data_IF_253943698235
#
_entry.id   IF_253943698235
#
_cell.length_a   1.000
_cell.length_b   1.000
_cell.length_c   1.000
_cell.angle_alpha   90.00
_cell.angle_beta   90.00
_cell.angle_gamma   90.00
#
_symmetry.space_group_name_H-M   'P 1'
#
loop_
_entity.id
_entity.type
_entity.pdbx_description
1 polymer ?
#
# COMPACT_ATOMS: atom_id res chain seq x y z
N UNK A 1 -1.21 -4.63 -10.68
CA UNK A 1 -0.12 -4.50 -11.36
C UNK A 1 0.07 -4.89 -12.96
N UNK A 2 -0.20 -6.57 -12.94
CA UNK A 2 -0.24 -6.72 -13.96
C UNK A 2 -1.09 -6.44 -15.53
N UNK A 3 -2.81 -6.51 -14.79
CA UNK A 3 -3.70 -5.88 -15.63
C UNK A 3 -4.16 -4.11 -14.89
N UNK A 4 -3.65 -3.37 -15.02
CA UNK A 4 -4.23 -2.28 -14.42
C UNK A 4 -5.36 -1.82 -14.81
N UNK A 5 -6.23 -1.26 -14.22
CA UNK A 5 -7.89 -0.73 -15.05
C UNK A 5 -7.50 0.80 -15.44
N UNK A 6 -6.57 1.40 -15.10
CA UNK A 6 -6.31 2.60 -15.62
C UNK A 6 -4.58 3.18 -16.26
N UNK A 7 -4.01 3.87 -16.64
CA UNK A 7 -2.81 4.37 -17.23
C UNK A 7 -2.36 4.10 -15.42
N UNK A 8 -1.07 4.35 -15.50
CA UNK A 8 -0.13 4.82 -14.38
C UNK A 8 0.08 6.48 -13.79
N UNK A 9 -0.54 6.88 -12.92
CA UNK A 9 0.15 8.54 -12.64
C UNK A 9 1.39 8.37 -12.27
N UNK A 10 1.77 9.52 -13.24
CA UNK A 10 3.43 10.01 -12.89
C UNK A 10 3.02 11.25 -12.76
N UNK A 11 3.79 11.59 -11.20
CA UNK A 11 3.53 13.29 -11.20
C UNK A 11 4.57 13.70 -10.94
N UNK A 12 4.85 15.01 -11.22
CA UNK A 12 6.06 16.04 -11.30
C UNK A 12 6.16 16.59 -9.84
N UNK A 13 7.52 16.99 -9.58
CA UNK A 13 7.69 17.90 -8.21
C UNK A 13 7.14 19.50 -8.42
N UNK A 14 6.43 19.58 -9.30
CA UNK A 14 5.71 20.85 -9.47
C UNK A 14 4.17 20.72 -9.59
N UNK A 15 3.93 19.22 -9.43
CA UNK A 15 2.50 19.09 -9.42
C UNK A 15 1.82 19.44 -8.30
N UNK A 16 0.97 20.09 -7.73
CA UNK A 16 0.04 20.45 -6.71
C UNK A 16 -1.31 20.35 -6.36
N UNK A 17 -1.34 19.98 -4.82
CA UNK A 17 -3.20 19.93 -4.34
C UNK A 17 -3.80 20.85 -4.58
N UNK A 18 -4.79 21.09 -5.36
CA UNK A 18 -5.64 22.26 -5.82
C UNK A 18 -6.92 21.55 -5.20
N UNK A 19 -8.15 22.42 -4.15
CA UNK A 19 -9.44 22.31 -4.45
C UNK A 19 -10.04 21.76 -5.47
N UNK A 20 -10.73 20.60 -5.47
CA UNK A 20 -11.86 19.99 -6.51
C UNK A 20 -12.77 20.88 -7.66
N UNK A 21 -12.43 21.55 -8.85
CA UNK A 21 -13.54 22.16 -9.65
C UNK A 21 -14.33 20.59 -10.42
N UNK A 22 -15.34 20.86 -9.09
CA UNK A 22 -16.27 20.28 -10.15
C UNK A 22 -16.34 18.78 -10.13
N UNK A 23 -17.36 17.93 -10.94
CA UNK A 23 -17.61 16.50 -11.01
C UNK A 23 -16.62 15.43 -12.19
N UNK A 24 -16.45 16.02 -12.73
CA UNK A 24 -15.28 15.83 -14.03
C UNK A 24 -13.88 14.93 -12.89
N UNK A 25 -13.69 13.28 -12.94
CA UNK A 25 -12.87 12.94 -11.78
C UNK A 25 -11.64 12.51 -13.20
N UNK A 26 -10.86 13.54 -13.56
CA UNK A 26 -9.65 13.52 -14.69
C UNK A 26 -8.69 12.71 -13.82
N UNK A 27 -7.87 11.53 -14.44
CA UNK A 27 -6.92 10.99 -14.47
C UNK A 27 -5.76 11.82 -12.96
N UNK A 28 -5.61 11.07 -11.82
CA UNK A 28 -4.97 11.58 -10.78
C UNK A 28 -5.40 11.75 -9.63
N UNK A 29 -5.37 12.24 -8.57
CA UNK A 29 -5.64 11.61 -7.37
C UNK A 29 -6.16 12.67 -6.53
N UNK A 30 -7.05 12.79 -5.79
CA UNK A 30 -8.02 12.97 -5.34
C UNK A 30 -8.24 12.97 -3.77
N UNK A 31 -8.47 13.64 -2.61
CA UNK A 31 -8.72 13.66 -1.07
C UNK A 31 -10.41 13.12 -0.91
N UNK A 32 -11.14 12.00 -0.67
CA UNK A 32 -12.30 11.94 -0.77
C UNK A 32 -12.37 11.60 0.75
N UNK A 33 -13.57 12.40 1.37
CA UNK A 33 -14.13 12.32 2.24
C UNK A 33 -15.82 11.38 2.61
N UNK A 34 -15.90 10.47 3.38
CA UNK A 34 -16.84 9.05 3.50
C UNK A 34 -16.53 8.24 4.46
N UNK A 35 -18.01 8.01 4.58
CA UNK A 35 -17.88 7.11 5.80
C UNK A 35 -18.09 5.58 5.42
N UNK A 36 -18.10 5.60 4.67
CA UNK A 36 -18.17 4.23 3.59
C UNK A 36 -16.80 2.96 3.81
N UNK A 37 -16.97 1.73 4.58
CA UNK A 37 -15.64 1.04 5.20
C UNK A 37 -15.52 -0.42 4.00
N UNK A 38 -16.30 -0.58 2.92
CA UNK A 38 -16.56 -1.46 2.02
C UNK A 38 -15.33 -1.23 0.93
N UNK A 39 -15.86 0.12 0.18
CA UNK A 39 -14.69 0.50 -0.92
C UNK A 39 -13.89 0.87 -0.96
N UNK A 40 -14.18 2.27 -0.18
CA UNK A 40 -13.31 3.57 0.29
C UNK A 40 -12.81 3.40 1.50
N UNK A 41 -13.10 2.54 2.82
CA UNK A 41 -12.54 2.45 3.33
C UNK A 41 -11.99 4.05 4.41
N UNK A 42 -12.94 4.98 4.48
CA UNK A 42 -13.12 5.89 5.57
C UNK A 42 -12.18 7.15 4.23
N UNK A 43 -12.10 8.23 4.95
CA UNK A 43 -11.15 9.60 4.84
C UNK A 43 -9.70 9.29 4.55
N UNK A 44 -9.71 9.34 2.77
CA UNK A 44 -8.32 8.96 2.49
C UNK A 44 -8.10 9.99 0.85
N UNK A 45 -6.60 9.57 0.58
CA UNK A 45 -6.31 9.68 -0.82
C UNK A 45 -6.31 8.56 -1.76
N UNK A 46 -7.31 8.83 -3.03
CA UNK A 46 -7.74 7.84 -4.35
C UNK A 46 -7.50 7.75 -5.69
N UNK A 47 -7.15 7.27 -5.80
CA UNK A 47 -7.05 7.31 -7.16
C UNK A 47 -8.45 8.32 -8.14
N UNK A 48 -9.00 8.37 -9.14
CA UNK A 48 -9.73 8.69 -10.15
C UNK A 48 -10.51 7.37 -10.25
N UNK A 49 -10.56 6.49 -10.59
CA UNK A 49 -10.89 5.31 -10.76
C UNK A 49 -11.26 4.12 -9.74
N UNK A 50 -11.25 4.17 -8.49
CA UNK A 50 -11.86 3.81 -7.62
C UNK A 50 -13.57 4.73 -7.30
N UNK A 51 -12.92 6.51 -7.44
CA UNK A 51 -14.05 6.97 -7.49
C UNK A 51 -15.01 6.78 -8.15
N UNK A 52 -14.82 6.89 -9.27
CA UNK A 52 -15.38 6.70 -10.48
C UNK A 52 -16.31 5.35 -10.64
N UNK A 53 -15.66 4.40 -9.69
CA UNK A 53 -16.22 2.88 -9.33
C UNK A 53 -17.42 3.67 -7.88
N UNK A 54 -17.05 3.98 -7.45
CA UNK A 54 -17.74 4.69 -6.12
C UNK A 54 -19.18 5.61 -6.24
N UNK A 55 -19.05 6.13 -7.54
CA UNK A 55 -20.04 7.06 -8.35
C UNK A 55 -21.44 6.14 -9.15
N UNK A 56 -20.87 4.96 -9.59
CA UNK A 56 -21.86 4.05 -10.18
C UNK A 56 -21.79 3.44 -9.27
N UNK A 57 -21.91 3.16 -8.32
CA UNK A 57 -21.92 1.90 -7.07
C UNK A 57 -22.92 2.78 -6.39
N UNK A 58 -23.25 3.89 -6.77
CA UNK A 58 -24.01 4.97 -6.01
C UNK A 58 -23.43 5.54 -4.35
N UNK A 59 -22.16 4.97 -3.65
CA UNK A 59 -21.65 5.09 -2.77
C UNK A 59 -21.25 6.90 -2.40
N UNK A 60 -22.00 7.46 -1.54
CA UNK A 60 -21.67 8.61 -0.93
C UNK A 60 -19.95 8.79 -0.47
N UNK A 61 -19.45 10.20 -1.07
CA UNK A 61 -18.55 10.58 -0.76
C UNK A 61 -18.27 12.12 -1.10
N UNK A 62 -17.47 13.01 -0.60
CA UNK A 62 -17.00 13.74 -0.94
C UNK A 62 -15.47 14.43 -1.65
N UNK A 63 -15.59 14.93 -2.79
CA UNK A 63 -14.11 15.29 -2.92
C UNK A 63 -13.59 16.56 -2.99
N UNK A 64 -12.72 16.83 -1.83
CA UNK A 64 -12.32 18.40 -1.21
C UNK A 64 -11.14 18.85 -2.21
N UNK A 65 -10.09 18.11 -2.37
CA UNK A 65 -9.01 18.33 -2.75
C UNK A 65 -8.34 17.55 -4.37
N UNK A 66 -7.67 17.89 -5.16
CA UNK A 66 -7.78 17.18 -6.13
C UNK A 66 -5.82 17.21 -6.72
N UNK A 67 -4.94 16.59 -7.38
CA UNK A 67 -3.86 16.43 -7.58
C UNK A 67 -3.56 15.74 -9.03
N UNK A 68 -3.82 16.56 -9.76
CA UNK A 68 -4.11 15.76 -11.04
C UNK A 68 -2.25 16.08 -11.87
N UNK A 69 -1.72 14.99 -13.04
CA UNK A 69 -0.76 15.14 -13.33
C UNK A 69 -0.65 16.22 -14.04
N UNK A 70 0.84 16.84 -14.49
CA UNK A 70 1.01 17.59 -15.60
C UNK A 70 1.66 16.78 -17.00
N UNK A 71 2.21 15.90 -16.34
CA UNK A 71 2.72 15.09 -17.49
C UNK A 71 1.84 13.60 -18.17
N UNK A 72 2.45 13.23 -18.92
CA UNK A 72 1.52 12.06 -19.48
C UNK A 72 1.59 10.80 -18.92
N UNK A 73 0.13 10.24 -18.42
CA UNK A 73 0.49 9.02 -17.66
C UNK A 73 1.52 8.07 -17.94
N UNK A 74 2.27 7.09 -17.25
CA UNK A 74 2.83 6.29 -17.51
C UNK A 74 2.01 5.16 -18.20
N UNK A 75 2.42 4.22 -19.44
CA UNK A 75 1.29 2.94 -19.99
C UNK A 75 0.88 1.99 -18.93
N UNK A 76 -0.57 1.16 -19.02
CA UNK A 76 -0.52 0.16 -18.35
C UNK A 76 0.66 -0.73 -18.29
N UNK A 77 1.24 -1.27 -19.69
CA UNK A 77 2.28 -2.00 -20.08
C UNK A 77 3.25 -2.16 -18.59
N UNK A 78 3.49 -0.88 -18.23
CA UNK A 78 4.93 -0.52 -17.49
C UNK A 78 5.36 -1.65 -16.90
N UNK A 79 5.10 -2.13 -16.13
CA UNK A 79 5.37 -3.58 -14.97
C UNK A 79 4.92 -4.43 -15.91
N UNK A 80 4.60 -4.81 -17.34
CA UNK A 80 4.51 -6.33 -17.85
C UNK A 80 5.13 -6.98 -18.18
N UNK A 81 6.55 -6.50 -19.01
CA UNK A 81 7.62 -6.90 -18.86
C UNK A 81 8.33 -7.34 -17.59
N UNK A 82 8.77 -6.66 -16.53
CA UNK A 82 9.60 -6.74 -14.97
C UNK A 82 8.43 -7.94 -14.86
N UNK A 83 7.05 -8.19 -14.74
CA UNK A 83 6.36 -9.07 -14.41
C UNK A 83 6.75 -10.33 -15.46
N UNK A 84 6.10 -10.62 -16.48
CA UNK A 84 6.40 -11.48 -17.07
C UNK A 84 8.07 -12.24 -17.01
N UNK A 85 9.17 -11.51 -16.67
CA UNK A 85 10.43 -11.62 -16.28
C UNK A 85 10.71 -12.63 -15.14
N UNK A 86 9.44 -12.24 -14.18
CA UNK A 86 9.80 -12.56 -12.89
C UNK A 86 9.13 -13.98 -12.56
N UNK A 87 8.24 -13.99 -13.98
CA UNK A 87 6.77 -15.26 -14.11
C UNK A 87 7.74 -16.53 -14.74
N UNK A 88 9.15 -16.12 -15.35
CA UNK A 88 9.40 -16.80 -16.35
C UNK A 88 10.78 -17.59 -15.58
N UNK A 89 11.01 -17.18 -14.71
CA UNK A 89 12.10 -16.53 -13.82
C UNK A 89 11.97 -17.51 -12.18
N UNK A 90 10.85 -17.42 -11.60
CA UNK A 90 10.30 -17.53 -10.27
C UNK A 90 9.67 -18.54 -10.21
N UNK A 91 9.70 -19.93 -10.34
CA UNK A 91 8.48 -20.41 -9.79
C UNK A 91 7.71 -20.03 -8.80
N UNK A 92 7.84 -20.57 -7.52
CA UNK A 92 7.35 -20.91 -6.41
C UNK A 92 7.58 -19.49 -5.87
N UNK A 93 8.90 -18.84 -5.85
CA UNK A 93 8.55 -17.51 -5.41
C UNK A 93 8.46 -16.32 -6.02
N UNK A 94 7.24 -16.22 -7.22
CA UNK A 94 6.14 -15.37 -8.22
C UNK A 94 5.58 -14.00 -6.83
N UNK A 95 4.88 -14.82 -5.89
CA UNK A 95 4.22 -13.61 -4.76
C UNK A 95 5.09 -13.12 -4.12
N UNK A 96 6.80 -13.60 -3.60
CA UNK A 96 7.19 -12.91 -2.86
C UNK A 96 7.83 -11.97 -3.29
N UNK A 97 8.43 -12.27 -4.75
CA UNK A 97 9.09 -10.67 -5.68
C UNK A 97 7.99 -9.97 -5.77
N UNK A 98 6.65 -10.48 -6.25
CA UNK A 98 5.95 -9.39 -6.63
C UNK A 98 5.29 -8.22 -5.37
N UNK A 99 5.27 -8.76 -4.19
CA UNK A 99 5.03 -8.43 -3.43
C UNK A 99 6.20 -7.18 -2.69
N UNK A 100 7.49 -7.47 -3.11
CA UNK A 100 8.59 -6.13 -2.90
C UNK A 100 8.50 -5.74 -4.03
N UNK A 101 8.24 -5.66 -5.61
CA UNK A 101 7.98 -4.58 -6.68
C UNK A 101 7.01 -3.81 -5.99
N UNK A 102 5.49 -4.24 -5.43
CA UNK A 102 5.16 -2.88 -5.05
C UNK A 102 5.00 -2.57 -3.69
N UNK A 103 5.78 -2.70 -2.74
CA UNK A 103 6.66 -2.52 -1.61
C UNK A 103 7.33 -1.69 -2.00
N UNK A 104 8.36 -1.83 -3.08
CA UNK A 104 9.09 -0.87 -3.54
C UNK A 104 8.23 0.27 -3.85
N UNK A 105 7.50 0.31 -4.53
CA UNK A 105 6.54 2.07 -4.72
C UNK A 105 6.13 2.64 -3.38
N UNK A 106 5.81 1.94 -2.50
CA UNK A 106 5.20 2.25 -1.42
C UNK A 106 6.53 2.94 -0.48
N UNK A 107 7.58 3.02 -0.75
CA UNK A 107 8.98 3.26 -0.35
C UNK A 107 9.30 5.06 -0.23
N UNK A 108 9.25 5.63 1.08
CA UNK A 108 8.99 7.14 0.98
C UNK A 108 10.63 7.55 1.61
N UNK A 109 10.86 6.95 2.25
CA UNK A 109 12.33 7.07 3.03
C UNK A 109 13.34 6.02 2.60
N UNK A 110 14.62 6.11 2.75
CA UNK A 110 15.61 5.23 2.33
C UNK A 110 16.37 5.80 3.62
N UNK A 111 16.94 4.57 4.72
CA UNK A 111 17.41 4.61 5.59
C UNK A 111 18.89 4.39 5.34
N UNK A 112 20.11 4.92 5.55
CA UNK A 112 21.51 4.99 5.28
C UNK A 112 22.32 4.46 6.43
N UNK A 113 22.98 3.43 6.96
CA UNK A 113 23.72 3.35 7.86
C UNK A 113 25.39 3.42 7.72
N UNK A 114 25.77 4.45 8.12
CA UNK A 114 27.69 4.05 7.86
C UNK A 114 27.81 3.35 9.72
N UNK A 115 28.56 2.91 9.39
CA UNK A 115 29.28 1.89 10.57
C UNK A 115 30.72 1.42 10.95
N UNK A 116 31.12 1.84 11.85
CA UNK A 116 32.54 1.39 12.18
C UNK A 116 32.75 0.33 13.21
N UNK A 117 33.26 -0.57 13.38
CA UNK A 117 33.71 -1.35 14.67
C UNK A 117 34.90 -0.58 15.05
N UNK A 118 34.84 -1.11 16.29
CA UNK A 118 36.07 -0.82 17.21
C UNK A 118 36.02 -1.22 18.43
N UNK A 119 37.44 -1.31 19.16
CA UNK A 119 37.85 -2.19 20.06
C UNK A 119 38.17 -1.15 21.09
N UNK A 120 38.76 -0.08 21.01
CA UNK A 120 38.93 1.31 21.93
C UNK A 120 38.44 1.92 22.17
N UNK A 121 37.71 1.78 23.73
CA UNK A 121 36.87 3.19 23.89
C UNK A 121 37.33 4.80 23.82
N UNK A 122 38.63 5.02 24.06
CA UNK A 122 39.16 6.00 23.71
C UNK A 122 38.92 6.85 22.07
N UNK A 123 38.78 6.11 21.05
CA UNK A 123 38.28 6.07 19.89
C UNK A 123 37.18 6.28 19.60
N UNK A 124 36.31 5.41 20.09
CA UNK A 124 34.59 5.87 20.55
C UNK A 124 34.65 7.09 21.05
N UNK A 125 35.10 7.68 21.96
CA UNK A 125 34.91 9.00 22.74
C UNK A 125 35.03 10.21 21.30
N UNK A 126 36.26 10.01 21.47
CA UNK A 126 37.19 10.62 20.41
C UNK A 126 35.91 10.95 18.40
N UNK A 127 35.92 9.76 18.41
CA UNK A 127 34.89 9.73 17.17
C UNK A 127 33.28 10.72 17.74
N UNK A 128 32.85 10.10 18.63
CA UNK A 128 31.49 10.97 19.61
C UNK A 128 31.74 12.51 18.97
N UNK A 129 32.84 12.57 20.01
CA UNK A 129 33.09 14.05 19.96
C UNK A 129 33.37 15.02 18.72
N UNK A 130 34.05 14.44 17.80
CA UNK A 130 34.29 14.84 16.27
C UNK A 130 32.84 15.32 15.70
N UNK A 131 32.18 14.23 15.74
CA UNK A 131 30.44 13.99 14.96
C UNK A 131 29.40 14.28 15.88
N UNK A 132 29.27 14.15 17.20
CA UNK A 132 28.30 14.20 17.64
C UNK A 132 27.95 15.84 18.64
N UNK A 133 26.95 16.20 17.60
CA UNK A 133 26.75 17.53 18.78
C UNK A 133 25.54 17.45 18.89
N UNK A 134 25.16 18.19 20.07
CA UNK A 134 23.59 18.18 20.90
C UNK A 134 22.69 18.15 19.91
N UNK A 135 22.55 18.02 18.39
CA UNK A 135 21.76 18.66 17.52
C UNK A 135 22.11 17.35 16.79
N UNK A 136 22.74 16.00 16.84
CA UNK A 136 22.56 14.96 16.02
C UNK A 136 22.13 13.91 16.57
N UNK A 137 20.59 13.70 16.77
CA UNK A 137 19.73 12.62 16.63
C UNK A 137 20.05 10.66 16.32
N UNK A 138 20.93 10.79 14.96
CA UNK A 138 21.16 10.09 14.32
C UNK A 138 22.72 9.49 14.40
N UNK A 139 23.08 9.54 15.48
CA UNK A 139 24.34 8.72 15.34
C UNK A 139 23.87 7.71 17.25
N UNK A 140 24.55 6.48 16.73
CA UNK A 140 24.28 5.23 17.92
C UNK A 140 25.73 4.76 18.12
N UNK A 141 25.32 4.53 19.37
CA UNK A 141 26.70 3.31 19.65
C UNK A 141 26.42 2.18 20.47
N UNK A 142 26.49 1.06 20.05
CA UNK A 142 26.49 -0.06 20.91
C UNK A 142 27.48 -1.18 21.22
N UNK A 143 27.26 -1.64 22.37
CA UNK A 143 28.06 -2.61 22.25
C UNK A 143 27.85 -4.07 21.98
N UNK A 144 28.46 -4.86 21.59
CA UNK A 144 28.33 -5.68 20.45
C UNK A 144 28.91 -7.13 21.31
N UNK A 145 29.93 -7.08 22.50
CA UNK A 145 30.66 -8.10 22.99
C UNK A 145 31.91 -8.02 22.82
N UNK A 146 32.84 -8.85 23.55
CA UNK A 146 34.04 -9.36 23.49
C UNK A 146 34.86 -8.12 22.99
N UNK A 147 34.65 -7.00 23.89
CA UNK A 147 35.27 -5.05 24.22
C UNK A 147 35.27 -4.54 22.84
N UNK A 148 33.82 -4.90 21.69
CA UNK A 148 34.16 -4.42 20.55
C UNK A 148 32.40 -3.55 20.47
N UNK A 149 32.93 -2.36 20.21
CA UNK A 149 31.80 -1.10 19.77
C UNK A 149 31.28 -0.64 18.41
N UNK A 150 30.13 -0.57 18.37
CA UNK A 150 29.66 -0.86 17.14
C UNK A 150 29.29 0.97 16.93
N UNK A 151 29.47 1.44 16.00
CA UNK A 151 29.72 3.07 16.27
C UNK A 151 28.94 3.61 14.78
N UNK A 152 27.83 4.36 14.67
CA UNK A 152 27.27 4.44 13.37
C UNK A 152 26.16 5.71 13.12
N UNK A 153 26.23 6.32 12.11
CA UNK A 153 25.20 7.33 11.97
C UNK A 153 24.19 6.68 10.98
N UNK A 154 23.09 6.74 11.32
CA UNK A 154 21.75 6.75 10.48
C UNK A 154 21.19 7.90 10.28
N UNK A 155 21.96 8.01 8.61
CA UNK A 155 20.96 9.27 8.02
C UNK A 155 19.56 8.95 7.09
N UNK A 156 18.63 9.30 7.20
CA UNK A 156 17.27 9.38 6.64
C UNK A 156 17.36 9.88 5.47
N UNK A 157 16.94 9.50 4.08
CA UNK A 157 16.54 10.50 3.20
C UNK A 157 15.28 10.33 2.59
N UNK A 158 14.15 11.10 2.42
CA UNK A 158 13.33 11.26 1.53
C UNK A 158 13.68 11.43 0.42
N UNK A 159 12.90 10.24 -0.07
CA UNK A 159 13.03 9.87 -1.69
C UNK A 159 12.11 11.24 -2.13
N UNK A 160 12.60 11.85 -3.42
CA UNK A 160 11.88 13.04 -3.98
C UNK A 160 11.04 11.99 -5.36
N UNK A 161 11.70 10.95 -5.46
CA UNK A 161 11.13 10.39 -7.24
C UNK A 161 9.92 9.71 -6.47
N UNK A 162 8.96 9.83 -6.53
CA UNK A 162 7.48 9.92 -6.24
C UNK A 162 6.90 9.03 -6.63
N UNK A 163 6.91 7.64 -6.56
CA UNK A 163 6.03 6.32 -6.77
C UNK A 163 4.91 6.22 -6.38
N UNK A 164 4.64 6.83 -5.39
CA UNK A 164 3.60 6.87 -4.18
C UNK A 164 2.48 6.86 -4.97
N UNK A 165 1.86 7.75 -6.13
CA UNK A 165 0.98 7.18 -6.86
C UNK A 165 0.85 6.30 -7.42
N UNK A 166 1.04 5.47 -7.79
CA UNK A 166 1.49 3.91 -8.39
C UNK A 166 0.82 3.21 -7.23
N UNK A 167 1.73 3.34 -6.49
CA UNK A 167 1.29 2.26 -4.70
C UNK A 167 -0.05 2.59 -4.74
N UNK A 168 -0.52 3.98 -3.99
CA UNK A 168 -1.88 4.31 -3.93
C UNK A 168 -3.16 3.61 -5.53
N UNK A 169 -2.67 3.97 -6.44
CA UNK A 169 -3.42 3.05 -7.47
C UNK A 169 -3.42 1.24 -7.03
N UNK A 170 -2.19 0.95 -7.12
CA UNK A 170 -2.62 -0.95 -6.80
C UNK A 170 -3.50 -1.05 -6.00
N UNK A 171 -3.00 -0.44 -4.65
CA UNK A 171 -4.25 -0.46 -3.44
C UNK A 171 -5.69 0.02 -3.97
N UNK A 172 -6.71 0.65 -4.18
CA UNK A 172 -7.39 0.75 -5.09
C UNK A 172 -7.74 0.03 -5.84
N UNK A 173 -6.48 -0.48 -6.64
CA UNK A 173 -7.48 -1.26 -7.93
C UNK A 173 -7.33 -2.90 -6.86
N UNK A 174 -6.89 -3.06 -5.87
CA UNK A 174 -6.76 -4.25 -5.35
C UNK A 174 -8.25 -4.26 -4.28
N UNK A 175 -8.57 -2.78 -3.77
CA UNK A 175 -10.14 -2.82 -3.02
C UNK A 175 -10.92 -2.72 -3.84
N UNK A 176 -10.98 -2.37 -5.35
CA UNK A 176 -12.34 -2.76 -6.31
C UNK A 176 -12.49 -3.96 -6.50
N UNK A 177 -11.34 -4.86 -6.89
CA UNK A 177 -11.47 -6.43 -7.13
C UNK A 177 -12.36 -6.70 -5.76
N UNK A 178 -11.69 -6.70 -4.75
CA UNK A 178 -12.34 -7.21 -3.31
C UNK A 178 -13.92 -6.67 -3.14
N UNK A 179 -14.12 -5.51 -3.47
CA UNK A 179 -15.65 -5.00 -3.33
C UNK A 179 -16.22 -6.12 -4.06
N UNK A 180 -15.90 -6.32 -5.89
CA UNK A 180 -16.59 -7.21 -6.97
C UNK A 180 -16.71 -8.58 -6.41
N UNK A 181 -15.89 -9.30 -5.68
CA UNK A 181 -15.58 -10.44 -5.13
C UNK A 181 -16.79 -10.36 -4.01
N UNK A 182 -16.84 -9.71 -3.09
CA UNK A 182 -17.90 -9.62 -1.83
C UNK A 182 -18.68 -9.43 -2.38
N UNK A 183 -19.34 -8.12 -3.53
CA UNK A 183 -20.60 -8.62 -3.84
C UNK A 183 -21.13 -10.03 -4.52
N UNK A 184 -20.07 -10.90 -5.41
CA UNK A 184 -20.65 -11.81 -6.10
C UNK A 184 -20.67 -12.45 -5.28
N UNK A 185 -20.18 -13.23 -4.15
CA UNK A 185 -20.77 -14.07 -2.92
C UNK A 185 -21.56 -13.85 -2.66
N UNK A 186 -22.21 -12.53 -2.22
CA UNK A 186 -22.95 -12.25 -1.59
C UNK A 186 -23.14 -12.61 -0.03
N UNK A 187 -24.32 -12.58 0.84
CA UNK A 187 -24.06 -12.76 1.89
C UNK A 187 -24.05 -11.48 2.97
N UNK A 188 -24.02 -11.98 4.34
CA UNK A 188 -23.15 -10.65 5.42
C UNK A 188 -22.21 -10.47 5.51
N UNK A 189 -20.80 -9.49 5.12
CA UNK A 189 -19.89 -9.17 5.10
C UNK A 189 -19.32 -8.81 6.42
N UNK A 190 -18.62 -10.70 6.91
CA UNK A 190 -18.25 -10.68 8.77
C UNK A 190 -17.08 -9.88 8.47
N UNK A 191 -16.62 -9.70 7.60
CA UNK A 191 -14.53 -9.01 7.93
C UNK A 191 -14.48 -9.03 6.50
N UNK A 192 -13.20 -7.55 6.35
CA UNK A 192 -12.69 -7.41 4.91
C UNK A 192 -11.27 -7.06 5.61
N UNK A 193 -9.96 -7.97 5.47
CA UNK A 193 -8.73 -8.19 6.05
C UNK A 193 -7.92 -7.58 4.85
N UNK A 194 -7.19 -6.43 5.22
CA UNK A 194 -7.11 -5.08 4.02
C UNK A 194 -7.25 -5.34 2.77
N UNK A 195 -6.65 -5.48 2.12
CA UNK A 195 -6.72 -5.81 0.55
C UNK A 195 -6.91 -7.35 -0.40
N UNK A 196 -6.68 -8.25 0.45
CA UNK A 196 -6.26 -9.72 0.33
C UNK A 196 -7.75 -10.91 0.38
N UNK A 197 -8.07 -10.53 1.19
CA UNK A 197 -9.47 -11.64 1.66
C UNK A 197 -10.35 -11.17 2.36
N UNK A 198 -11.74 -11.33 2.24
CA UNK A 198 -13.30 -11.06 2.53
C UNK A 198 -13.89 -11.97 3.29
N UNK A 199 -14.53 -12.31 4.07
CA UNK A 199 -14.83 -13.59 5.17
C UNK A 199 -16.63 -12.87 4.86
N UNK A 200 -17.08 -13.64 4.51
CA UNK A 200 -18.53 -13.81 4.31
C UNK A 200 -19.76 -14.88 4.68
N UNK A 201 -20.40 -14.57 5.86
CA UNK A 201 -21.66 -15.13 6.34
C UNK A 201 -22.78 -15.59 5.29
N UNK A 202 -23.47 -16.91 5.09
CA UNK A 202 -24.13 -17.22 4.43
C UNK A 202 -24.31 -16.67 2.52
N UNK A 203 -22.81 -16.68 2.25
CA UNK A 203 -22.66 -16.22 0.85
C UNK A 203 -22.47 -17.66 0.18
N UNK A 204 -21.94 -17.26 -1.11
CA UNK A 204 -21.77 -18.20 -1.93
C UNK A 204 -20.34 -18.09 -2.32
N UNK A 205 -19.65 -18.92 -2.75
CA UNK A 205 -18.00 -19.11 -3.87
C UNK A 205 -17.89 -18.10 -5.24
N UNK A 206 -16.96 -16.81 -4.91
CA UNK A 206 -16.83 -16.54 -6.45
C UNK A 206 -16.33 -17.37 -7.49
N UNK A 207 -16.44 -17.01 -8.83
CA UNK A 207 -15.78 -17.90 -9.91
C UNK A 207 -14.31 -18.51 -9.17
N UNK A 208 -14.14 -19.04 -8.99
CA UNK A 208 -12.49 -19.41 -8.47
C UNK A 208 -11.61 -19.37 -10.30
N UNK A 209 -10.60 -18.76 -10.09
CA UNK A 209 -9.45 -19.25 -11.14
C UNK A 209 -7.65 -19.55 -10.35
N UNK A 210 -7.31 -19.99 -11.39
CA UNK A 210 -5.63 -20.24 -11.38
C UNK A 210 -5.53 -18.92 -11.99
N UNK A 211 -6.17 -18.25 -12.98
CA UNK A 211 -5.22 -16.92 -13.48
C UNK A 211 -5.11 -16.28 -12.78
N UNK A 212 -3.85 -15.19 -13.26
CA UNK A 212 -3.54 -14.39 -12.45
C UNK A 212 -4.49 -13.02 -12.40
N UNK A 213 -4.79 -13.29 -10.84
CA UNK A 213 -5.50 -12.11 -10.01
C UNK A 213 -7.33 -13.13 -9.73
N UNK A 214 -7.04 -14.57 -10.33
CA UNK A 214 -8.15 -14.89 -10.39
C UNK A 214 -8.29 -15.32 -8.54
N UNK A 215 -9.32 -16.29 -8.13
CA UNK A 215 -9.94 -16.12 -6.16
C UNK A 215 -9.79 -17.36 -6.04
N UNK A 216 -8.76 -17.62 -5.01
CA UNK A 216 -8.52 -18.56 -4.30
C UNK A 216 -9.27 -18.93 -3.05
N UNK A 217 -9.63 -20.29 -2.73
CA UNK A 217 -10.01 -20.70 -1.29
C UNK A 217 -9.03 -20.87 -0.38
N UNK A 218 -8.69 -19.85 0.81
CA UNK A 218 -7.79 -20.45 2.00
C UNK A 218 -8.46 -21.03 2.96
N UNK A 219 -8.35 -21.65 3.94
CA UNK A 219 -8.43 -21.90 5.09
C UNK A 219 -8.92 -20.60 5.73
N UNK A 220 -9.24 -20.89 6.51
CA UNK A 220 -9.68 -19.48 7.67
C UNK A 220 -8.50 -19.87 9.14
N UNK A 221 -7.85 -18.95 9.24
CA UNK A 221 -7.25 -19.25 10.30
C UNK A 221 -7.89 -19.45 11.50
N UNK A 222 -7.73 -19.93 12.31
CA UNK A 222 -8.34 -21.09 13.51
C UNK A 222 -8.47 -19.52 14.79
N UNK A 223 -7.71 -18.55 14.66
CA UNK A 223 -7.95 -17.52 15.46
C UNK A 223 -9.53 -16.26 14.68
N UNK A 224 -9.51 -16.43 14.04
CA UNK A 224 -10.77 -15.20 13.42
C UNK A 224 -11.99 -15.62 13.07
N UNK A 225 -12.33 -17.35 13.26
CA UNK A 225 -13.35 -17.78 12.79
C UNK A 225 -14.94 -17.12 14.23
N UNK A 226 -14.17 -17.18 15.67
CA UNK A 226 -15.08 -16.69 16.49
C UNK A 226 -15.05 -14.88 16.29
N UNK A 227 -14.68 -14.31 15.51
CA UNK A 227 -14.15 -12.92 15.63
C UNK A 227 -15.72 -12.68 14.00
N UNK A 228 -15.28 -13.46 13.26
CA UNK A 228 -16.34 -13.19 11.83
C UNK A 228 -17.85 -13.55 12.58
N UNK A 229 -18.13 -14.76 12.92
CA UNK A 229 -19.40 -15.05 13.46
C UNK A 229 -19.69 -14.16 14.77
N UNK A 230 -18.90 -13.53 15.36
CA UNK A 230 -19.44 -12.28 16.04
C UNK A 230 -19.79 -10.71 15.92
N UNK A 231 -18.91 -10.94 14.74
CA UNK A 231 -19.02 -9.68 13.49
C UNK A 231 -20.54 -9.65 12.71
N UNK A 232 -20.98 -10.81 12.27
CA UNK A 232 -21.60 -11.15 11.37
C UNK A 232 -23.13 -11.10 12.16
N UNK A 233 -22.95 -11.87 13.66
CA UNK A 233 -24.28 -11.50 14.38
C UNK A 233 -24.59 -9.68 14.48
N UNK A 234 -23.50 -9.19 14.66
CA UNK A 234 -23.84 -7.68 14.70
C UNK A 234 -24.45 -6.64 13.86
N UNK A 235 -24.01 -7.36 12.86
CA UNK A 235 -24.49 -6.54 11.25
C UNK A 235 -25.92 -7.12 10.75
N UNK A 236 -26.47 -8.49 11.65
CA UNK A 236 -27.64 -8.69 11.38
C UNK A 236 -28.59 -8.12 12.46
N UNK A 237 -28.32 -7.59 13.78
CA UNK A 237 -28.52 -6.91 14.66
C UNK A 237 -29.38 -5.61 14.18
N UNK A 238 -28.80 -5.17 13.11
CA UNK A 238 -28.70 -3.72 12.54
C UNK A 238 -29.49 -3.39 11.27
N UNK A 239 -30.01 -4.52 10.72
CA UNK A 239 -30.94 -5.05 9.63
C UNK A 239 -32.37 -4.75 10.66
#
# INVERSE_FOLDING_TARGET
>A
MYDPYAPWIVLDFNDLWEPCAGDGMRLGLYYAETSDYTLLRGNRIYCNTILCKAKAEGIPFTATHQLLPRHTPAPRTLFKAALDAIMAAAGGMMKKLNNTLSGYLGKHHKNHYRVRLNSCLDHVWNWLQTHGTAGSPNIFVRDIGAQLFLLGEKTSTTMSEINMPMYIQLKDFANMRLYDMTKAMGGTLAFIMKVDCAVTVGGALPPLSAEWGGYCVSELPRHLGPQAEMHAAFQADQE
#
